data_IF_000082200825
#
_entry.id   IF_000082200825
#
_cell.length_a   1.000
_cell.length_b   1.000
_cell.length_c   1.000
_cell.angle_alpha   90.00
_cell.angle_beta   90.00
_cell.angle_gamma   90.00
#
_symmetry.space_group_name_H-M   'P 1'
#
loop_
_entity.id
_entity.type
_entity.pdbx_description
1 polymer ?
#
# COMPACT_ATOMS: atom_id res chain seq x y z
N UNK A 1 0.07 -22.67 -7.51
CA UNK A 1 0.56 -21.18 -7.43
C UNK A 1 -0.29 -20.18 -7.58
N UNK A 2 0.08 -18.49 -7.23
CA UNK A 2 -0.23 -17.28 -6.66
C UNK A 2 0.59 -16.76 -7.04
N UNK A 3 0.13 -15.70 -8.54
CA UNK A 3 1.22 -14.36 -8.91
C UNK A 3 0.59 -13.35 -7.69
N UNK A 4 1.98 -12.41 -7.36
CA UNK A 4 1.50 -11.55 -6.88
C UNK A 4 1.40 -9.95 -8.27
N UNK A 5 0.27 -9.92 -8.64
CA UNK A 5 0.16 -9.38 -9.59
C UNK A 5 -1.45 -9.00 -9.76
N UNK A 6 -1.76 -7.89 -9.99
CA UNK A 6 -3.68 -7.47 -10.29
C UNK A 6 -3.62 -7.84 -11.85
N UNK A 7 -4.65 -8.77 -12.02
CA UNK A 7 -5.08 -8.98 -13.07
C UNK A 7 -6.10 -8.66 -13.56
N UNK A 8 -6.62 -8.36 -14.71
CA UNK A 8 -7.72 -7.50 -15.56
C UNK A 8 -8.66 -8.79 -15.54
N UNK A 9 -10.07 -8.06 -15.77
CA UNK A 9 -10.95 -8.91 -15.76
C UNK A 9 -10.81 -9.66 -17.54
N UNK A 10 -11.11 -11.17 -16.74
CA UNK A 10 -11.12 -11.89 -18.47
C UNK A 10 -12.07 -11.26 -19.24
N UNK A 11 -12.95 -10.19 -19.60
CA UNK A 11 -14.35 -10.05 -20.79
C UNK A 11 -13.56 -8.65 -21.20
N UNK A 12 -12.60 -8.10 -20.49
CA UNK A 12 -11.85 -6.35 -20.57
C UNK A 12 -10.84 -7.03 -21.54
N UNK A 13 -10.33 -8.35 -21.97
CA UNK A 13 -9.10 -8.32 -22.51
C UNK A 13 -9.43 -8.82 -23.86
N UNK A 14 -8.53 -7.74 -24.57
CA UNK A 14 -8.44 -7.54 -26.24
C UNK A 14 -7.72 -8.68 -26.67
N UNK A 15 -6.63 -9.49 -26.37
CA UNK A 15 -5.69 -10.61 -26.62
C UNK A 15 -5.58 -11.31 -25.44
N UNK A 16 -5.09 -12.41 -25.72
CA UNK A 16 -4.65 -13.50 -24.56
C UNK A 16 -2.77 -12.70 -24.17
N UNK A 17 -2.16 -12.02 -25.55
CA UNK A 17 -0.80 -11.23 -24.48
C UNK A 17 -1.13 -10.38 -23.71
N UNK A 18 -2.38 -9.64 -23.48
CA UNK A 18 -2.82 -8.89 -22.78
C UNK A 18 -3.25 -9.26 -21.14
N UNK A 19 -3.83 -10.64 -21.03
CA UNK A 19 -3.84 -11.51 -20.14
C UNK A 19 -2.45 -11.59 -19.32
N UNK A 20 -1.14 -11.85 -20.36
CA UNK A 20 -0.15 -12.69 -19.89
C UNK A 20 0.70 -11.41 -19.10
N UNK A 21 -0.02 -10.21 -19.56
CA UNK A 21 1.20 -9.05 -19.28
C UNK A 21 1.82 -8.47 -17.99
N UNK A 22 0.57 -8.60 -17.11
CA UNK A 22 0.56 -8.76 -15.81
C UNK A 22 1.58 -9.72 -15.10
N UNK A 23 1.73 -11.09 -15.74
CA UNK A 23 2.35 -12.35 -15.39
C UNK A 23 3.95 -12.29 -15.50
N UNK A 24 4.10 -11.34 -16.46
CA UNK A 24 6.09 -11.28 -17.10
C UNK A 24 6.65 -10.79 -15.96
N UNK A 25 7.52 -11.41 -15.61
CA UNK A 25 8.30 -11.14 -14.47
C UNK A 25 8.12 -10.98 -13.00
N UNK A 26 6.62 -11.34 -12.82
CA UNK A 26 6.04 -11.25 -11.43
C UNK A 26 6.70 -12.30 -10.62
N UNK A 27 6.27 -12.21 -9.05
CA UNK A 27 7.22 -13.50 -8.32
C UNK A 27 5.33 -14.15 -7.89
N UNK A 28 5.94 -15.52 -7.52
CA UNK A 28 4.74 -16.50 -7.58
C UNK A 28 5.11 -17.13 -6.24
N UNK A 29 3.81 -17.00 -5.51
CA UNK A 29 4.06 -17.85 -4.19
C UNK A 29 3.59 -19.31 -4.72
N UNK A 30 4.13 -20.31 -4.44
CA UNK A 30 4.38 -21.94 -4.55
C UNK A 30 4.24 -22.80 -3.14
N UNK A 31 3.59 -23.77 -2.99
CA UNK A 31 2.82 -24.63 -2.48
C UNK A 31 2.83 -26.00 -2.82
N UNK A 32 2.93 -27.05 -2.27
CA UNK A 32 2.58 -28.25 -2.71
C UNK A 32 3.90 -29.21 -2.33
N UNK A 33 3.45 -30.62 -3.22
CA UNK A 33 4.51 -31.41 -3.27
C UNK A 33 6.18 -31.02 -3.78
N UNK A 34 7.17 -31.64 -4.02
CA UNK A 34 8.26 -31.41 -4.62
C UNK A 34 8.03 -31.14 -6.17
N UNK A 35 7.02 -32.16 -6.60
CA UNK A 35 7.35 -32.58 -7.61
C UNK A 35 6.08 -31.36 -8.27
N UNK A 36 4.87 -30.58 -7.43
CA UNK A 36 4.06 -29.69 -8.00
C UNK A 36 4.86 -28.49 -7.92
N UNK A 37 5.65 -27.96 -7.40
CA UNK A 37 6.79 -27.37 -7.29
C UNK A 37 8.08 -27.32 -8.33
N UNK A 38 8.33 -27.88 -8.55
CA UNK A 38 9.24 -28.10 -9.66
C UNK A 38 8.37 -27.82 -11.06
N UNK A 39 6.86 -28.51 -11.02
CA UNK A 39 6.21 -28.04 -12.58
C UNK A 39 5.83 -26.76 -12.45
N UNK A 40 5.47 -26.25 -11.05
CA UNK A 40 5.70 -24.71 -11.55
C UNK A 40 6.37 -23.56 -11.51
N UNK A 41 7.68 -24.16 -10.65
CA UNK A 41 8.69 -23.39 -10.80
C UNK A 41 9.04 -23.46 -13.01
N UNK A 42 8.82 -24.35 -13.53
CA UNK A 42 9.24 -24.20 -14.78
C UNK A 42 8.35 -23.22 -15.49
N UNK A 43 6.85 -23.29 -15.32
CA UNK A 43 5.73 -22.71 -16.15
C UNK A 43 6.02 -21.02 -15.71
N UNK A 44 6.58 -20.67 -14.23
CA UNK A 44 7.10 -19.36 -14.15
C UNK A 44 8.35 -19.09 -14.63
N UNK A 45 9.06 -19.83 -15.11
CA UNK A 45 10.28 -19.29 -15.94
C UNK A 45 10.22 -19.18 -17.13
N UNK A 46 8.84 -19.86 -17.89
CA UNK A 46 8.34 -19.16 -19.02
C UNK A 46 7.75 -18.27 -19.14
N UNK A 47 7.61 -17.83 -17.79
CA UNK A 47 7.33 -16.11 -17.80
C UNK A 47 7.95 -15.13 -17.47
N UNK A 48 9.44 -15.72 -17.37
CA UNK A 48 10.75 -14.54 -16.91
C UNK A 48 10.53 -14.17 -15.05
N UNK A 49 9.29 -14.96 -14.51
CA UNK A 49 9.03 -14.80 -13.25
C UNK A 49 9.79 -15.53 -12.00
N UNK A 50 9.57 -15.07 -11.05
CA UNK A 50 10.34 -15.44 -9.88
C UNK A 50 9.78 -16.08 -8.79
N UNK A 51 10.17 -17.38 -8.43
CA UNK A 51 9.70 -18.39 -7.41
C UNK A 51 9.84 -18.10 -6.22
N UNK A 52 8.54 -17.94 -4.83
CA UNK A 52 8.93 -18.33 -3.55
C UNK A 52 8.20 -19.45 -2.85
N UNK A 53 8.60 -19.35 -2.33
CA UNK A 53 7.57 -21.20 -1.50
C UNK A 53 7.56 -20.37 -0.16
N UNK A 54 5.72 -20.88 -0.10
CA UNK A 54 5.28 -20.14 1.56
C UNK A 54 4.24 -21.86 2.12
N UNK A 55 5.28 -21.79 3.26
CA UNK A 55 4.61 -22.97 3.96
C UNK A 55 2.90 -22.63 4.01
N UNK A 56 2.48 -23.71 3.97
CA UNK A 56 1.11 -24.30 4.15
C UNK A 56 0.35 -23.36 4.93
N UNK A 57 1.28 -23.28 6.42
CA UNK A 57 0.27 -22.58 7.89
C UNK A 57 0.59 -21.23 7.77
N UNK A 58 1.14 -20.43 6.64
CA UNK A 58 1.77 -19.21 6.45
C UNK A 58 0.47 -18.72 5.27
N UNK A 59 0.03 -19.33 4.66
CA UNK A 59 -0.70 -18.76 3.39
C UNK A 59 -1.61 -17.84 3.77
N UNK A 60 -2.34 -18.15 4.75
CA UNK A 60 -3.28 -16.74 5.22
C UNK A 60 -2.68 -15.60 5.37
N UNK A 61 -1.44 -15.64 5.94
CA UNK A 61 -1.19 -14.36 6.41
C UNK A 61 -0.03 -13.68 5.06
N UNK A 62 0.28 -14.67 4.22
CA UNK A 62 0.94 -13.93 2.65
C UNK A 62 -0.50 -13.50 1.89
N UNK A 63 -1.97 -13.89 1.70
CA UNK A 63 -2.78 -13.94 1.00
C UNK A 63 -3.68 -11.82 1.66
N UNK A 64 -3.04 -12.18 2.99
CA UNK A 64 -3.65 -10.53 3.78
C UNK A 64 -2.56 -9.91 3.48
N UNK A 65 -1.25 -10.01 3.09
CA UNK A 65 -0.47 -9.30 2.60
C UNK A 65 -0.65 -8.84 1.28
N UNK A 66 -0.78 -9.45 0.32
CA UNK A 66 -1.36 -9.46 -1.29
C UNK A 66 -2.55 -8.48 -0.96
N UNK A 67 -3.65 -8.62 -0.41
CA UNK A 67 -4.85 -8.03 -0.13
C UNK A 67 -4.57 -6.55 0.71
N UNK A 68 -4.05 -6.31 1.57
CA UNK A 68 -3.16 -5.04 1.77
C UNK A 68 -2.78 -4.45 0.34
N UNK A 69 -1.76 -5.05 -0.12
CA UNK A 69 -0.82 -4.50 -1.27
C UNK A 69 -1.86 -3.57 -2.23
N UNK A 70 -2.63 -4.26 -2.91
CA UNK A 70 -3.75 -3.99 -3.96
C UNK A 70 -4.80 -3.57 -3.79
N UNK A 71 -6.02 -4.68 -2.94
CA UNK A 71 -7.31 -4.36 -2.78
C UNK A 71 -7.36 -3.37 -2.22
N UNK A 72 -6.74 -3.07 -0.98
CA UNK A 72 -6.82 -1.88 0.27
C UNK A 72 -6.29 -0.74 -0.14
N UNK A 73 -5.78 -0.79 -1.45
CA UNK A 73 -4.95 0.71 -2.54
C UNK A 73 -6.07 0.94 -3.07
N UNK A 74 -7.29 -0.17 -3.62
CA UNK A 74 -7.91 0.62 -4.70
C UNK A 74 -9.13 1.20 -3.32
N UNK A 75 -9.53 0.29 -2.20
CA UNK A 75 -10.45 1.32 -1.01
C UNK A 75 -9.63 2.99 -0.65
N UNK A 76 -7.96 2.55 -0.51
CA UNK A 76 -7.36 3.85 -0.03
C UNK A 76 -7.78 5.26 -1.07
N UNK A 77 -7.05 4.73 -2.58
CA UNK A 77 -7.37 5.74 -3.31
C UNK A 77 -9.07 6.21 -3.29
N UNK A 78 -10.21 5.10 -3.09
CA UNK A 78 -11.51 5.68 -2.86
C UNK A 78 -12.07 6.83 -2.00
N UNK A 79 -11.44 6.69 -0.29
CA UNK A 79 -11.60 7.41 0.45
C UNK A 79 -10.47 8.86 -0.12
N UNK A 80 -9.62 8.99 -0.64
CA UNK A 80 -8.59 9.86 -0.78
C UNK A 80 -9.24 10.90 -1.79
N UNK A 81 -10.24 10.26 -2.90
CA UNK A 81 -10.92 10.66 -4.01
C UNK A 81 -12.32 11.62 -2.99
N UNK A 82 -12.56 10.90 -2.26
CA UNK A 82 -13.87 11.48 -1.72
C UNK A 82 -13.25 12.88 -0.73
N UNK A 83 -12.33 12.62 0.29
CA UNK A 83 -11.68 13.89 0.77
C UNK A 83 -11.21 15.14 -0.32
N UNK A 84 -10.61 14.61 -1.83
CA UNK A 84 -10.08 16.04 -2.25
C UNK A 84 -11.82 16.22 -2.92
N UNK A 85 -12.81 15.59 -3.73
CA UNK A 85 -14.34 16.23 -3.93
C UNK A 85 -14.68 16.96 -2.59
N UNK A 86 -14.62 16.52 -1.50
CA UNK A 86 -15.22 16.99 -0.33
C UNK A 86 -14.12 18.97 -0.49
N UNK A 87 -13.17 18.71 -0.95
CA UNK A 87 -12.16 19.87 -0.81
C UNK A 87 -12.74 20.74 -1.76
N UNK A 88 -13.44 20.37 -2.94
CA UNK A 88 -13.70 21.01 -4.35
C UNK A 88 -13.13 20.59 -5.76
N UNK A 89 -13.16 19.24 -5.57
CA UNK A 89 -12.15 18.92 -6.93
C UNK A 89 -13.45 18.47 -7.68
N UNK A 90 -13.30 18.40 -8.53
CA UNK A 90 -14.24 17.14 -10.00
C UNK A 90 -13.73 15.91 -9.40
N UNK A 91 -14.77 14.40 -9.75
CA UNK A 91 -14.01 13.16 -9.91
C UNK A 91 -13.24 12.99 -10.38
N UNK A 92 -12.94 13.76 -11.82
CA UNK A 92 -12.49 13.43 -12.22
C UNK A 92 -10.99 14.00 -12.53
N UNK A 93 -10.69 14.93 -11.83
CA UNK A 93 -9.90 15.77 -11.14
C UNK A 93 -9.45 15.13 -10.39
N UNK A 94 -9.77 14.27 -9.02
CA UNK A 94 -9.30 13.57 -7.73
C UNK A 94 -9.00 12.23 -8.06
N UNK A 95 -9.43 11.94 -9.16
CA UNK A 95 -8.89 10.48 -9.45
C UNK A 95 -7.71 10.46 -10.62
N UNK A 96 -7.23 11.21 -11.24
CA UNK A 96 -6.36 11.87 -12.17
C UNK A 96 -5.32 12.17 -11.12
N UNK A 97 -5.49 13.11 -10.43
CA UNK A 97 -4.63 13.58 -9.91
C UNK A 97 -3.67 12.72 -8.68
N UNK A 98 -4.68 12.03 -8.18
CA UNK A 98 -4.13 11.02 -7.06
C UNK A 98 -4.03 9.61 -7.35
N UNK A 99 -4.34 9.35 -8.45
CA UNK A 99 -4.09 8.02 -9.05
C UNK A 99 -2.39 8.23 -9.64
N UNK A 100 -2.12 9.54 -10.24
CA UNK A 100 -0.85 9.99 -10.42
C UNK A 100 0.23 10.13 -9.17
N UNK A 101 -0.36 10.22 -7.85
CA UNK A 101 0.54 10.90 -7.04
C UNK A 101 0.89 9.18 -6.21
N UNK A 102 0.19 8.45 -6.55
CA UNK A 102 -0.14 7.28 -6.21
C UNK A 102 1.16 6.22 -6.98
N UNK A 103 0.82 6.39 -8.20
CA UNK A 103 1.65 5.81 -9.09
C UNK A 103 3.49 6.03 -8.87
N UNK A 104 3.03 7.66 -8.71
CA UNK A 104 4.74 8.70 -8.09
C UNK A 104 5.23 7.91 -6.94
N UNK A 105 4.20 7.77 -6.05
CA UNK A 105 4.88 6.96 -4.85
C UNK A 105 5.45 5.83 -4.39
N UNK A 106 4.93 4.90 -5.63
CA UNK A 106 5.06 3.91 -6.08
C UNK A 106 6.56 3.61 -6.34
N UNK A 107 6.76 4.26 -7.57
CA UNK A 107 7.61 4.26 -8.31
C UNK A 107 8.93 5.07 -7.64
N UNK A 108 8.91 5.70 -6.40
CA UNK A 108 9.67 6.21 -5.26
C UNK A 108 9.90 4.87 -4.94
N UNK A 109 9.61 3.94 -4.22
CA UNK A 109 9.93 3.09 -3.48
C UNK A 109 10.29 1.53 -4.29
N UNK A 110 10.21 1.78 -5.39
CA UNK A 110 10.62 0.40 -6.51
C UNK A 110 11.98 1.25 -6.75
N UNK A 111 12.63 2.35 -6.95
CA UNK A 111 13.94 2.53 -6.87
C UNK A 111 14.70 2.24 -5.51
N UNK A 112 14.30 1.83 -4.50
CA UNK A 112 14.73 2.22 -3.43
C UNK A 112 15.94 1.01 -4.02
N UNK A 113 16.78 0.52 -3.07
CA UNK A 113 17.88 -0.78 -3.29
C UNK A 113 17.02 -1.48 -2.75
N UNK A 114 16.91 -3.35 -2.89
CA UNK A 114 16.40 -4.13 -2.12
C UNK A 114 16.15 -4.30 -0.37
N UNK A 115 17.52 -3.56 0.26
CA UNK A 115 17.80 -4.03 1.26
C UNK A 115 17.19 -2.51 1.81
N UNK A 116 16.87 -1.29 1.29
CA UNK A 116 16.83 -0.03 1.59
C UNK A 116 15.27 0.06 2.64
N UNK A 117 15.64 0.90 3.29
CA UNK A 117 14.71 0.85 4.78
C UNK A 117 13.48 2.09 4.19
N UNK A 118 12.05 1.46 4.17
CA UNK A 118 10.89 2.01 2.94
C UNK A 118 10.54 3.47 3.35
N UNK A 119 11.41 3.38 4.78
CA UNK A 119 11.10 5.25 4.84
C UNK A 119 11.78 6.52 4.24
N UNK A 120 12.94 5.79 3.41
CA UNK A 120 13.63 6.50 2.07
C UNK A 120 12.80 6.90 1.13
N UNK A 121 11.41 6.01 1.24
CA UNK A 121 11.01 6.89 -0.06
C UNK A 121 9.22 7.46 0.44
N UNK A 122 9.55 7.82 1.95
CA UNK A 122 8.54 8.32 2.96
C UNK A 122 8.28 9.63 2.51
N UNK A 123 7.33 10.64 1.89
CA UNK A 123 7.74 12.21 1.83
C UNK A 123 6.18 12.55 3.19
N UNK A 124 6.26 14.08 2.68
CA UNK A 124 5.07 14.78 3.60
C UNK A 124 5.21 14.89 4.71
N UNK A 125 4.04 15.05 5.80
CA UNK A 125 4.56 15.82 7.36
C UNK A 125 5.06 14.87 8.31
N UNK A 126 4.53 13.32 8.05
CA UNK A 126 5.61 12.27 9.41
C UNK A 126 7.03 12.43 8.46
N UNK A 127 6.80 12.32 7.23
CA UNK A 127 8.59 12.03 6.80
C UNK A 127 9.69 13.69 8.25
N UNK A 128 8.57 14.67 8.27
CA UNK A 128 9.09 16.01 8.39
C UNK A 128 8.96 16.00 10.07
N UNK A 129 8.50 15.41 10.74
CA UNK A 129 8.08 15.40 11.91
C UNK A 129 7.06 16.51 12.25
N UNK A 130 5.95 16.84 10.96
CA UNK A 130 5.16 18.26 10.94
C UNK A 130 3.81 17.71 11.80
N UNK A 131 3.69 17.60 13.11
CA UNK A 131 2.37 16.90 13.66
C UNK A 131 1.30 18.30 13.42
N UNK A 132 1.63 19.38 13.04
CA UNK A 132 0.43 20.23 13.54
C UNK A 132 -0.13 20.15 12.05
N UNK A 133 0.70 19.60 10.83
CA UNK A 133 -0.35 19.66 9.58
C UNK A 133 -0.90 17.98 9.57
N UNK A 134 0.07 17.13 10.47
CA UNK A 134 -1.00 16.00 10.61
C UNK A 134 -2.87 16.32 11.75
N UNK A 135 -2.30 16.92 12.67
CA UNK A 135 -3.35 17.11 13.39
C UNK A 135 -4.47 18.04 12.98
N UNK A 136 -4.27 19.32 11.63
CA UNK A 136 -4.86 19.59 10.82
C UNK A 136 -5.62 18.33 9.79
N UNK A 137 -4.86 17.58 9.31
CA UNK A 137 -5.17 16.62 8.40
C UNK A 137 -6.51 15.55 9.02
N UNK A 138 -6.63 15.17 10.41
CA UNK A 138 -7.01 14.71 11.17
C UNK A 138 -8.39 15.55 11.26
N UNK A 139 -8.18 16.78 11.67
CA UNK A 139 -9.82 17.61 12.27
C UNK A 139 -10.47 17.59 10.91
N UNK A 140 -9.58 17.99 9.35
CA UNK A 140 -10.84 18.11 8.18
C UNK A 140 -10.73 16.90 7.91
N UNK A 141 -10.42 15.75 8.25
CA UNK A 141 -10.84 14.47 7.58
C UNK A 141 -12.43 13.98 8.71
N UNK A 142 -12.14 14.28 10.05
CA UNK A 142 -12.86 13.80 11.09
C UNK A 142 -14.32 14.67 11.21
N UNK A 143 -14.33 15.60 10.58
CA UNK A 143 -15.50 16.72 10.11
C UNK A 143 -16.08 16.42 8.92
N UNK A 144 -15.86 15.49 8.19
CA UNK A 144 -16.51 15.16 7.06
C UNK A 144 -16.73 14.25 7.03
N UNK A 145 -16.15 12.72 7.26
CA UNK A 145 -16.30 11.50 7.51
C UNK A 145 -15.13 10.64 8.58
N UNK A 146 -15.48 10.63 9.59
CA UNK A 146 -14.61 10.14 10.95
C UNK A 146 -14.24 9.15 10.38
N UNK A 147 -14.89 7.83 9.84
CA UNK A 147 -13.90 6.48 9.61
C UNK A 147 -12.66 6.89 8.29
N UNK A 148 -12.46 7.83 7.46
CA UNK A 148 -11.33 7.94 6.83
C UNK A 148 -10.75 9.39 8.00
N UNK A 149 -10.85 9.44 9.33
CA UNK A 149 -10.00 9.82 9.82
C UNK A 149 -9.23 9.02 11.06
N UNK A 150 -9.84 7.80 11.33
CA UNK A 150 -9.42 6.92 11.91
C UNK A 150 -8.47 6.49 10.57
N UNK A 151 -8.69 5.95 9.64
CA UNK A 151 -7.78 5.22 8.73
C UNK A 151 -6.53 5.85 8.12
N UNK A 152 -6.60 7.36 8.35
CA UNK A 152 -5.38 7.97 8.48
C UNK A 152 -4.87 7.84 9.38
N UNK A 153 -5.29 7.80 10.43
CA UNK A 153 -4.86 7.96 11.88
C UNK A 153 -3.64 6.72 12.28
N UNK A 154 -4.54 5.35 11.91
CA UNK A 154 -3.89 3.96 11.98
C UNK A 154 -2.79 4.33 10.56
N UNK A 155 -2.66 4.61 9.67
CA UNK A 155 -1.37 4.68 8.95
C UNK A 155 -0.41 5.71 9.04
N UNK A 156 -1.02 6.60 9.41
CA UNK A 156 0.31 7.50 9.62
C UNK A 156 0.83 7.31 11.45
N UNK A 157 0.37 6.21 12.38
CA UNK A 157 0.97 5.78 13.31
C UNK A 157 2.13 4.77 12.67
N UNK A 158 1.69 3.83 11.48
CA UNK A 158 2.53 2.76 11.07
C UNK A 158 3.50 3.85 10.41
N UNK A 159 3.35 4.82 9.85
CA UNK A 159 4.74 5.70 9.31
C UNK A 159 5.56 6.58 10.36
N UNK A 160 4.88 6.79 11.27
CA UNK A 160 5.32 7.01 12.53
C UNK A 160 6.56 5.83 13.23
N UNK A 161 6.02 4.59 12.97
CA UNK A 161 7.03 3.28 13.23
C UNK A 161 7.93 3.34 12.52
N UNK A 162 7.55 3.43 11.45
CA UNK A 162 8.70 3.62 9.98
C UNK A 162 9.98 4.74 10.38
N UNK A 163 9.72 5.79 11.05
CA UNK A 163 10.53 6.95 11.44
C UNK A 163 11.12 6.95 12.52
N UNK A 164 10.81 5.69 13.38
CA UNK A 164 11.16 5.47 14.71
C UNK A 164 13.03 5.43 14.91
N UNK A 165 13.73 4.97 13.51
CA UNK A 165 14.94 4.73 13.71
C UNK A 165 15.87 6.19 12.17
N UNK A 166 15.01 7.02 12.44
CA UNK A 166 14.99 7.66 11.35
C UNK A 166 16.48 9.50 11.47
N UNK A 167 16.76 10.18 11.62
CA UNK A 167 16.90 11.24 11.73
C UNK A 167 15.78 12.28 12.57
N UNK A 168 14.45 12.00 12.69
CA UNK A 168 14.08 12.78 13.63
C UNK A 168 13.94 12.38 14.64
N UNK A 169 14.19 13.82 15.28
CA UNK A 169 14.60 13.76 17.32
C UNK A 169 13.74 13.38 17.99
N UNK A 170 13.43 12.39 18.66
CA UNK A 170 12.69 12.08 19.88
C UNK A 170 11.84 13.01 20.36
N UNK A 171 11.45 14.52 20.35
CA UNK A 171 10.73 15.28 20.19
C UNK A 171 9.43 15.57 19.30
N UNK A 172 10.17 15.04 18.25
CA UNK A 172 9.25 15.12 16.80
C UNK A 172 8.51 14.14 16.79
N UNK A 173 9.40 12.37 17.45
CA UNK A 173 8.46 11.53 17.27
C UNK A 173 7.23 11.56 17.90
N UNK A 174 6.80 12.21 19.55
CA UNK A 174 6.66 12.21 20.87
C UNK A 174 5.28 13.36 20.18
N UNK A 175 5.57 14.47 19.68
CA UNK A 175 4.42 15.25 19.29
C UNK A 175 3.64 14.43 17.88
N UNK A 176 3.73 13.70 17.15
CA UNK A 176 3.48 12.92 16.20
C UNK A 176 2.55 11.84 17.02
N UNK A 177 3.09 11.33 18.08
CA UNK A 177 2.41 9.88 19.19
C UNK A 177 1.01 10.95 19.90
N UNK A 178 1.32 11.94 20.15
CA UNK A 178 0.78 12.58 20.93
C UNK A 178 -0.77 13.21 19.77
N UNK A 179 -0.47 13.77 18.81
CA UNK A 179 -1.56 13.86 18.32
C UNK A 179 -2.23 12.66 17.52
N UNK A 180 -2.11 11.54 16.90
CA UNK A 180 -2.57 10.22 17.05
C UNK A 180 -3.21 9.74 17.87
N UNK A 181 -2.72 9.91 19.41
CA UNK A 181 -3.44 9.36 20.33
C UNK A 181 -4.94 10.08 20.64
N UNK A 182 -5.01 11.27 20.14
CA UNK A 182 -6.12 11.92 20.27
C UNK A 182 -7.54 11.73 19.52
N UNK A 183 -7.53 10.81 17.94
CA UNK A 183 -8.45 10.01 17.50
C UNK A 183 -9.06 8.86 18.44
N UNK A 184 -10.66 9.37 18.69
CA UNK A 184 -10.79 7.62 19.31
C UNK A 184 -10.61 6.60 18.73
N UNK A 185 -10.60 5.38 19.58
CA UNK A 185 -10.56 3.79 18.51
C UNK A 185 -11.99 3.48 18.81
N UNK A 186 -12.55 2.55 18.05
CA UNK A 186 -13.52 1.94 18.60
C UNK A 186 -13.63 0.93 19.63
N UNK A 187 -14.11 1.40 20.53
CA UNK A 187 -13.72 -0.08 22.04
C UNK A 187 -12.97 0.95 22.83
N UNK A 188 -12.79 1.87 23.22
CA UNK A 188 -11.98 2.82 24.10
C UNK A 188 -13.32 3.78 24.74
#
# INVERSE_FOLDING_TARGET
MHPLAALPDPLDLDSAAAAVRPLRGATFAVAGTPAAQATAAELVALLGGHVVAVADGARPLYHAAAALAANDLVALLQVAEQAAIAAGLTPAQARAGLGHLMQTALDAIRRLPDDAPLRLGLTGAVARGDAATVARHLQALNQHHPPTALLHCLLSAELVELMRDSALGPAALAALDTVLAQVPRPGE
#
